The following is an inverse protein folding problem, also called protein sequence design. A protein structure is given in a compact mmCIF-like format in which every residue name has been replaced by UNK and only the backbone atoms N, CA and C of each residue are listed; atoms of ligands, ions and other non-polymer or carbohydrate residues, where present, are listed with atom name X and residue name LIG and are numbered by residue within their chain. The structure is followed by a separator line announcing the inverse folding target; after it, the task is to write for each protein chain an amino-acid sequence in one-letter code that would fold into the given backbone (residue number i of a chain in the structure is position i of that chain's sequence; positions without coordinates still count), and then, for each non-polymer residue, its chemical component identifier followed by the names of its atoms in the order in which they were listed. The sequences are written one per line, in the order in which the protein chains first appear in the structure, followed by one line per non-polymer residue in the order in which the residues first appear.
data_IF_518798488294
#
_entry.id   IF_518798488294
#
_cell.length_a   1.000
_cell.length_b   1.000
_cell.length_c   1.000
_cell.angle_alpha   90.00
_cell.angle_beta   90.00
_cell.angle_gamma   90.00
#
_symmetry.space_group_name_H-M   'P 1'
#
loop_
_entity.id
_entity.type
_entity.pdbx_description
1 polymer ?
#
# COMPACT_ATOMS: atom_id res chain seq x y z
N UNK A 1 6.54 -9.32 3.85
CA UNK A 1 6.46 -10.43 3.14
C UNK A 1 6.73 -11.96 3.78
N UNK A 2 7.57 -12.09 4.44
CA UNK A 2 8.55 -13.35 5.02
C UNK A 2 7.52 -13.67 5.96
N UNK A 3 7.09 -12.99 7.16
CA UNK A 3 6.20 -13.38 7.94
C UNK A 3 4.55 -13.73 7.77
N UNK A 4 4.36 -13.24 6.85
CA UNK A 4 2.62 -13.70 6.04
C UNK A 4 2.91 -15.35 5.43
N UNK A 5 4.15 -15.08 4.78
CA UNK A 5 4.63 -16.45 3.88
C UNK A 5 4.81 -17.76 5.38
N UNK A 6 5.66 -17.32 6.42
CA UNK A 6 5.76 -17.76 7.42
C UNK A 6 4.09 -18.76 8.21
N UNK A 7 3.54 -17.57 8.54
CA UNK A 7 1.68 -18.19 9.06
C UNK A 7 1.10 -19.04 7.58
N UNK A 8 1.53 -18.78 6.33
CA UNK A 8 0.73 -19.43 5.84
C UNK A 8 1.62 -21.00 5.28
N UNK A 9 2.79 -21.04 5.70
CA UNK A 9 3.79 -22.53 5.05
C UNK A 9 3.68 -23.46 6.59
N UNK A 10 3.94 -22.33 7.51
CA UNK A 10 4.38 -23.38 8.94
C UNK A 10 3.09 -23.23 9.80
N UNK A 11 2.90 -22.21 10.39
CA UNK A 11 1.58 -21.77 11.36
C UNK A 11 0.54 -22.76 11.16
N UNK A 12 0.04 -22.03 9.85
CA UNK A 12 -1.26 -22.70 9.77
C UNK A 12 -1.39 -24.43 9.64
N UNK A 13 -0.69 -25.27 8.49
CA UNK A 13 -0.07 -26.50 7.96
C UNK A 13 -0.24 -26.71 9.66
N UNK A 14 1.03 -26.44 10.31
CA UNK A 14 1.62 -27.36 11.80
C UNK A 14 0.44 -27.00 12.64
N UNK A 15 -0.31 -26.07 13.16
CA UNK A 15 -1.07 -26.01 14.14
C UNK A 15 -2.27 -25.75 13.78
N UNK A 16 -3.12 -26.71 13.30
CA UNK A 16 -4.66 -26.16 12.86
C UNK A 16 -5.53 -26.19 13.97
N UNK A 17 -5.65 -26.35 15.05
CA UNK A 17 -6.40 -26.32 16.42
C UNK A 17 -5.63 -25.12 16.63
N UNK A 18 -4.82 -24.83 17.38
CA UNK A 18 -4.47 -23.43 17.69
C UNK A 18 -4.51 -22.45 16.74
N UNK A 19 -4.41 -22.60 15.66
CA UNK A 19 -4.75 -21.00 14.79
C UNK A 19 -6.56 -20.96 14.70
N UNK A 20 -7.62 -22.03 14.78
CA UNK A 20 -8.46 -21.85 14.70
C UNK A 20 -8.90 -21.31 16.63
N UNK A 21 -8.33 -21.62 17.85
CA UNK A 21 -8.50 -21.05 18.98
C UNK A 21 -7.94 -19.51 19.07
N UNK A 22 -6.84 -19.10 18.24
CA UNK A 22 -6.51 -17.79 18.61
C UNK A 22 -6.45 -17.08 17.23
N UNK A 23 -7.89 -16.90 16.32
CA UNK A 23 -8.19 -16.52 15.08
C UNK A 23 -8.87 -15.43 15.91
N UNK A 24 -9.41 -15.54 16.93
CA UNK A 24 -10.64 -13.88 17.41
C UNK A 24 -9.60 -13.13 18.05
N UNK A 25 -8.22 -13.47 18.47
CA UNK A 25 -7.15 -12.72 18.88
C UNK A 25 -6.44 -11.87 17.90
N UNK A 26 -6.33 -12.68 16.40
CA UNK A 26 -5.23 -12.02 15.86
C UNK A 26 -5.70 -11.24 14.48
N UNK A 27 -7.67 -11.40 15.24
CA UNK A 27 -8.58 -10.49 14.03
C UNK A 27 -8.37 -9.38 15.03
N UNK A 28 -8.67 -9.16 16.47
CA UNK A 28 -8.70 -7.94 17.07
C UNK A 28 -7.60 -6.97 17.03
N UNK A 29 -6.47 -7.71 17.17
CA UNK A 29 -5.11 -7.24 16.79
C UNK A 29 -4.60 -6.65 15.07
N UNK A 30 -5.44 -7.35 14.26
CA UNK A 30 -5.06 -6.76 12.63
C UNK A 30 -5.96 -5.50 12.47
N UNK A 31 -7.67 -5.91 13.25
CA UNK A 31 -8.39 -4.52 13.30
C UNK A 31 -7.94 -3.33 13.61
N UNK A 32 -7.41 -3.14 14.82
CA UNK A 32 -6.59 -2.11 15.55
C UNK A 32 -5.72 -1.72 14.90
N UNK A 33 -4.89 -2.37 14.43
CA UNK A 33 -3.52 -1.77 13.80
C UNK A 33 -4.02 -1.60 12.25
N UNK A 34 -4.92 -1.80 11.70
CA UNK A 34 -4.99 -1.03 10.01
C UNK A 34 -5.45 0.46 10.86
N UNK A 35 -6.16 0.26 11.68
CA UNK A 35 -7.31 1.91 11.89
C UNK A 35 -6.04 2.61 12.37
N UNK A 36 -5.44 2.29 13.75
CA UNK A 36 -4.24 3.05 14.09
C UNK A 36 -2.87 3.36 13.15
N UNK A 37 -2.73 2.68 12.05
CA UNK A 37 -1.67 2.58 11.46
C UNK A 37 -1.85 3.36 10.36
N UNK A 38 -3.07 3.44 9.74
CA UNK A 38 -3.91 4.45 8.77
C UNK A 38 -4.42 5.86 9.49
N UNK A 39 -4.72 5.99 10.86
CA UNK A 39 -4.67 7.60 11.21
C UNK A 39 -3.16 7.78 11.33
N UNK A 40 -2.26 6.98 11.62
CA UNK A 40 -0.58 7.90 11.65
C UNK A 40 -0.26 8.37 10.80
N UNK A 41 -0.28 7.44 9.52
CA UNK A 41 -0.53 7.60 7.72
C UNK A 41 -0.73 9.04 7.80
N UNK A 42 -1.79 9.16 8.13
CA UNK A 42 -2.41 11.01 7.92
C UNK A 42 -1.82 12.34 8.85
N UNK A 43 -1.53 12.08 9.24
CA UNK A 43 -0.64 12.56 10.61
C UNK A 43 0.78 12.90 9.95
N UNK A 44 2.19 11.62 9.39
CA UNK A 44 3.18 12.12 8.99
C UNK A 44 3.72 13.00 8.09
N UNK A 45 4.76 13.43 8.00
CA UNK A 45 5.21 14.51 7.40
C UNK A 45 6.31 14.07 6.80
N UNK A 46 7.51 12.59 6.83
CA UNK A 46 8.16 12.48 6.28
C UNK A 46 7.41 11.13 4.94
N UNK A 47 7.88 11.25 3.91
CA UNK A 47 7.27 10.54 2.50
C UNK A 47 8.16 9.04 3.08
N UNK A 48 9.06 8.93 3.63
CA UNK A 48 9.31 7.19 3.10
C UNK A 48 8.30 6.69 4.80
N UNK A 49 8.01 7.37 5.58
CA UNK A 49 7.14 7.03 7.36
C UNK A 49 5.77 6.59 6.70
N UNK A 50 5.51 7.38 5.78
CA UNK A 50 3.82 6.99 5.02
C UNK A 50 3.91 6.08 4.57
N UNK A 51 4.60 5.67 3.44
CA UNK A 51 4.86 4.45 2.68
C UNK A 51 5.33 3.10 3.57
N UNK A 52 5.78 3.24 4.46
CA UNK A 52 6.18 2.04 5.33
C UNK A 52 4.66 2.00 6.39
N UNK A 53 4.14 2.85 7.16
CA UNK A 53 2.81 2.63 7.79
C UNK A 53 1.46 2.34 7.02
N UNK A 54 1.50 2.45 5.54
CA UNK A 54 0.79 1.89 4.82
C UNK A 54 0.99 1.15 4.09
N UNK A 55 2.47 0.19 4.39
CA UNK A 55 2.56 -1.15 4.38
C UNK A 55 1.96 -2.07 5.59
N UNK A 56 2.32 -1.67 6.91
CA UNK A 56 1.53 -2.10 7.65
C UNK A 56 0.11 -2.30 7.82
N UNK A 57 -0.85 -1.53 7.38
CA UNK A 57 -1.74 -1.61 7.22
C UNK A 57 -2.42 -2.82 5.98
N UNK A 58 -2.17 -2.69 4.77
CA UNK A 58 -2.21 -3.52 3.95
C UNK A 58 -1.77 -4.64 4.29
N UNK A 59 -0.70 -5.13 5.23
CA UNK A 59 0.00 -6.20 5.96
C UNK A 59 -1.08 -7.15 6.82
N UNK A 60 -1.79 -6.02 7.75
CA UNK A 60 -2.32 -6.88 8.56
C UNK A 60 -4.08 -7.03 7.89
N UNK A 61 -4.22 -6.33 6.88
CA UNK A 61 -5.42 -6.56 5.49
C UNK A 61 -5.07 -8.32 5.40
N UNK A 62 -3.86 -8.77 4.82
CA UNK A 62 -3.46 -9.95 4.66
C UNK A 62 -3.59 -10.93 5.92
N UNK A 63 -3.16 -10.61 7.02
CA UNK A 63 -3.38 -11.37 8.05
C UNK A 63 -4.51 -11.61 8.12
N UNK A 64 -5.35 -11.19 8.14
CA UNK A 64 -6.94 -11.15 8.23
C UNK A 64 -7.59 -12.25 7.48
N UNK A 65 -7.08 -12.33 5.84
CA UNK A 65 -7.17 -13.13 4.85
C UNK A 65 -7.23 -14.29 4.96
N UNK A 66 -5.60 -14.67 5.81
CA UNK A 66 -5.25 -16.06 5.83
C UNK A 66 -6.11 -16.64 6.91
N UNK A 67 -6.02 -16.06 8.01
CA UNK A 67 -6.83 -16.47 9.68
C UNK A 67 -8.48 -16.77 8.86
N UNK A 68 -8.67 -16.20 7.96
CA UNK A 68 -10.06 -16.66 7.84
C UNK A 68 -10.08 -18.46 7.79
N UNK A 69 -9.44 -18.28 6.98
CA UNK A 69 -9.34 -20.19 6.29
C UNK A 69 -10.28 -20.49 5.67
N UNK A 70 -10.61 -19.58 4.65
CA UNK A 70 -11.41 -19.84 3.44
C UNK A 70 -10.64 -19.96 1.93
N UNK A 71 -10.99 -20.68 1.07
CA UNK A 71 -10.42 -20.38 -0.10
C UNK A 71 -10.07 -19.23 -0.88
N UNK A 72 -10.95 -18.17 -0.64
CA UNK A 72 -11.10 -17.01 -0.96
C UNK A 72 -9.98 -16.19 -0.27
N UNK A 73 -10.39 -16.29 1.43
CA UNK A 73 -9.34 -15.32 2.09
C UNK A 73 -7.70 -15.49 1.88
N UNK A 74 -7.47 -16.71 1.68
CA UNK A 74 -6.59 -17.52 1.24
C UNK A 74 -5.83 -17.10 0.25
N UNK A 75 -6.43 -16.88 -1.17
CA UNK A 75 -5.46 -16.99 -2.03
C UNK A 75 -5.90 -15.40 -2.64
N UNK A 76 -6.61 -14.60 -1.97
CA UNK A 76 -6.60 -13.00 -1.95
C UNK A 76 -5.73 -12.22 -0.97
N UNK A 77 -5.41 -13.31 0.11
CA UNK A 77 -3.75 -12.72 0.94
C UNK A 77 -2.60 -13.31 -0.10
N UNK A 78 -2.51 -13.92 -0.43
CA UNK A 78 -1.22 -14.66 -1.42
C UNK A 78 -1.01 -13.53 -2.73
N UNK A 79 -2.30 -13.16 -3.63
CA UNK A 79 -2.35 -12.40 -4.22
C UNK A 79 -1.93 -10.92 -3.97
N UNK A 80 -2.48 -10.64 -2.56
CA UNK A 80 -1.78 -8.97 -1.87
C UNK A 80 -0.85 -9.48 -1.42
N UNK A 81 -0.52 -10.24 -1.23
CA UNK A 81 1.30 -10.32 -0.65
C UNK A 81 2.16 -9.29 -1.72
N UNK A 82 1.72 -10.35 -3.15
CA UNK A 82 2.51 -10.15 -4.46
C UNK A 82 2.38 -8.93 -4.94
N UNK A 83 1.37 -8.22 -5.14
CA UNK A 83 0.83 -7.04 -5.68
C UNK A 83 1.53 -6.20 -4.58
N UNK A 84 1.25 -6.26 -3.86
CA UNK A 84 1.74 -4.96 -2.36
C UNK A 84 3.58 -4.81 -2.47
N UNK A 85 4.10 -6.15 -2.77
CA UNK A 85 5.33 -6.30 -2.91
C UNK A 85 5.49 -5.63 -3.95
N UNK A 86 5.25 -5.05 -5.36
CA UNK A 86 5.15 -4.29 -6.50
C UNK A 86 5.34 -2.77 -6.26
N UNK A 87 3.80 -3.01 -6.00
CA UNK A 87 3.55 -1.39 -5.56
C UNK A 87 4.12 -0.67 -4.35
N UNK A 88 4.39 -1.04 -2.96
CA UNK A 88 5.13 -0.69 -2.01
C UNK A 88 6.95 -0.37 -2.71
N UNK A 89 6.86 -1.44 -3.18
CA UNK A 89 8.93 -1.46 -4.16
C UNK A 89 8.26 0.14 -4.86
N UNK A 90 7.88 -0.21 -5.97
CA UNK A 90 7.69 1.61 -6.85
C UNK A 90 7.56 2.78 -5.86
N UNK A 91 6.72 2.75 -4.67
CA UNK A 91 6.40 3.56 -4.06
C UNK A 91 7.84 4.11 -3.81
N UNK A 92 8.85 3.44 -2.70
CA UNK A 92 9.87 3.82 -2.11
C UNK A 92 10.98 4.06 -3.14
N UNK A 93 10.44 3.45 -4.36
CA UNK A 93 11.88 3.94 -5.67
C UNK A 93 11.09 5.80 -5.90
N UNK A 94 9.60 5.53 -5.93
CA UNK A 94 9.28 7.49 -6.51
C UNK A 94 10.24 8.11 -5.16
N UNK A 95 9.86 7.74 -3.87
CA UNK A 95 10.66 8.37 -2.33
C UNK A 95 12.09 8.88 -2.91
N UNK A 96 12.84 7.37 -3.50
CA UNK A 96 13.77 7.40 -3.59
C UNK A 96 14.50 8.52 -4.67
N UNK A 97 14.01 8.49 -5.93
CA UNK A 97 14.06 9.28 -6.68
C UNK A 97 14.18 10.81 -6.65
N UNK A 98 13.14 11.24 -5.61
CA UNK A 98 12.88 12.63 -4.64
C UNK A 98 14.08 12.98 -3.93
N UNK A 99 14.64 12.07 -3.27
CA UNK A 99 15.43 12.49 -2.14
C UNK A 99 16.95 12.53 -3.02
N UNK A 100 17.66 11.59 -4.23
CA UNK A 100 18.20 11.84 -5.00
C UNK A 100 18.68 13.38 -5.16
N UNK A 101 17.72 14.05 -5.34
CA UNK A 101 17.12 15.21 -6.41
C UNK A 101 17.38 16.14 -4.79
N UNK A 102 16.93 15.76 -3.69
CA UNK A 102 16.80 17.02 -2.69
C UNK A 102 17.27 16.78 -1.14
N UNK A 103 17.48 15.47 -1.22
CA UNK A 103 18.34 15.01 0.19
C UNK A 103 17.55 15.34 1.52
N UNK A 104 16.53 15.61 0.93
CA UNK A 104 15.13 15.85 2.09
C UNK A 104 14.03 14.45 2.15
N UNK A 105 13.46 14.17 3.01
CA UNK A 105 12.06 13.73 2.70
C UNK A 105 11.08 13.71 3.46
N UNK A 106 11.36 15.43 3.59
CA UNK A 106 9.72 16.38 4.01
C UNK A 106 8.83 16.44 3.34
N UNK A 107 7.40 15.87 3.08
CA UNK A 107 6.79 16.05 2.06
C UNK A 107 6.34 17.78 2.18
N UNK A 108 6.74 18.71 3.11
CA UNK A 108 6.55 20.14 3.19
C UNK A 108 7.52 21.06 1.83
N UNK A 109 8.91 20.53 1.68
CA UNK A 109 9.50 20.38 0.38
C UNK A 109 9.16 20.30 -0.82
N UNK A 110 7.89 19.30 -0.80
CA UNK A 110 7.59 18.73 -2.17
C UNK A 110 5.88 19.64 -2.67
N UNK A 111 6.10 20.44 -2.83
CA UNK A 111 4.53 21.06 -4.05
C UNK A 111 4.87 21.87 -5.07
N UNK A 112 3.67 21.12 -5.82
CA UNK A 112 3.55 21.65 -7.04
C UNK A 112 4.71 20.70 -7.94
N UNK A 113 4.82 19.57 -7.89
CA UNK A 113 6.19 18.47 -8.92
C UNK A 113 5.47 18.60 -9.94
N UNK A 114 4.45 18.85 -10.12
CA UNK A 114 3.61 18.48 -11.47
C UNK A 114 4.15 19.46 -12.95
N UNK A 115 4.71 20.71 -12.46
CA UNK A 115 4.79 21.57 -13.24
C UNK A 115 5.99 21.29 -13.66
N UNK A 116 7.41 20.75 -12.83
CA UNK A 116 8.86 20.33 -12.61
C UNK A 116 9.22 19.46 -13.53
N UNK A 117 8.45 18.52 -12.82
CA UNK A 117 8.56 16.51 -12.77
C UNK A 117 7.28 16.13 -13.67
N UNK A 118 6.81 16.19 -14.72
CA UNK A 118 5.56 15.68 -15.44
C UNK A 118 5.35 14.11 -15.07
N UNK A 119 6.99 13.07 -15.84
CA UNK A 119 6.55 11.94 -15.84
C UNK A 119 6.72 11.57 -14.93
N UNK A 120 7.33 12.23 -14.05
CA UNK A 120 7.58 11.48 -12.50
C UNK A 120 5.83 11.39 -11.66
N UNK A 121 5.42 12.37 -11.78
CA UNK A 121 4.05 12.67 -11.69
C UNK A 121 2.50 12.00 -12.14
N UNK A 122 2.96 11.57 -12.87
CA UNK A 122 2.25 10.60 -14.10
C UNK A 122 2.71 8.80 -13.21
N UNK A 123 3.78 8.78 -13.43
CA UNK A 123 4.02 7.28 -12.79
C UNK A 123 3.79 7.14 -11.43
N UNK A 124 3.60 8.37 -10.24
CA UNK A 124 3.48 8.49 -8.93
C UNK A 124 1.99 8.45 -8.80
N UNK A 125 1.37 8.91 -9.73
CA UNK A 125 -0.39 9.38 -9.84
C UNK A 125 -0.58 7.56 -9.70
N UNK A 126 -0.25 6.72 -10.78
CA UNK A 126 -0.41 5.23 -11.17
C UNK A 126 -0.33 4.38 -9.79
N UNK A 127 0.99 4.63 -9.30
CA UNK A 127 1.15 4.13 -8.09
C UNK A 127 0.22 4.37 -7.09
N UNK A 128 -0.15 5.38 -6.84
CA UNK A 128 -0.85 5.63 -5.92
C UNK A 128 -2.30 5.34 -6.28
N UNK A 129 -2.95 5.48 -6.83
CA UNK A 129 -4.39 4.50 -7.83
C UNK A 129 -3.94 3.25 -7.29
N UNK A 130 -2.58 2.69 -7.41
CA UNK A 130 -2.56 1.12 -7.36
C UNK A 130 -2.33 0.74 -5.67
N UNK A 131 -2.19 1.92 -4.86
CA UNK A 131 -2.10 1.84 -3.19
C UNK A 131 -3.46 2.00 -3.20
N UNK A 132 -4.29 2.25 -3.55
CA UNK A 132 -5.65 3.26 -3.37
C UNK A 132 -6.69 1.44 -3.72
N UNK A 133 -5.91 0.44 -4.28
CA UNK A 133 -6.58 -0.61 -4.68
C UNK A 133 -7.99 -0.36 -5.96
N UNK A 134 -7.29 1.11 -6.27
CA UNK A 134 -8.22 0.96 -7.88
C UNK A 134 -8.40 -0.57 -8.37
N UNK A 135 -10.19 -0.59 -9.23
CA UNK A 135 -10.61 -1.69 -9.72
C UNK A 135 -9.34 -1.65 -11.30
N UNK A 136 -9.12 -2.78 -11.69
CA UNK A 136 -8.11 -2.55 -12.64
C UNK A 136 -6.70 -2.69 -12.44
N UNK A 137 -6.01 -2.72 -10.58
CA UNK A 137 -5.21 -2.82 -10.26
C UNK A 137 -4.83 -4.08 -9.45
N UNK A 138 -3.88 -4.94 -9.24
CA UNK A 138 -3.56 -6.27 -8.66
C UNK A 138 -4.10 -6.41 -7.33
N UNK A 139 -3.97 -5.13 -6.58
CA UNK A 139 -4.04 -4.97 -5.25
C UNK A 139 -5.91 -5.14 -5.17
N UNK A 140 -6.75 -4.61 -6.34
CA UNK A 140 -8.21 -4.69 -6.24
C UNK A 140 -8.62 -6.05 -5.58
N UNK A 141 -8.28 -6.68 -6.47
CA UNK A 141 -8.74 -7.87 -6.54
C UNK A 141 -8.49 -8.78 -4.71
N UNK A 142 -6.71 -8.83 -4.93
CA UNK A 142 -6.61 -9.37 -3.53
C UNK A 142 -6.97 -8.84 -2.41
N UNK A 143 -7.88 -7.22 -2.06
CA UNK A 143 -8.27 -6.57 -1.04
C UNK A 143 -9.56 -7.22 -1.20
N UNK A 144 -9.99 -7.15 -2.11
CA UNK A 144 -12.56 -7.60 -2.19
C UNK A 144 -11.94 -9.19 -2.24
N UNK A 145 -11.05 -9.88 -2.06
CA UNK A 145 -10.96 -11.44 -2.08
C UNK A 145 -11.21 -11.70 -0.36
N UNK A 146 -9.56 -10.92 0.18
CA UNK A 146 -9.96 -10.91 1.71
C UNK A 146 -11.20 -10.59 2.17
N UNK A 147 -11.92 -9.65 1.88
CA UNK A 147 -13.00 -8.75 2.44
C UNK A 147 -14.11 -10.12 2.71
N UNK A 148 -14.55 -10.51 1.03
CA UNK A 148 -15.18 -11.99 0.73
C UNK A 148 -15.03 -12.95 1.98
N UNK A 149 -13.97 -13.34 2.15
CA UNK A 149 -13.42 -14.57 2.49
C UNK A 149 -13.92 -14.06 4.04
N UNK A 150 -13.05 -12.67 5.12
CA UNK A 150 -13.39 -12.42 6.43
C UNK A 150 -14.41 -11.70 6.61
N UNK A 151 -15.74 -11.77 5.76
CA UNK A 151 -17.05 -11.81 6.15
C UNK A 151 -17.87 -12.79 5.91
N UNK A 152 -17.35 -13.89 5.52
CA UNK A 152 -17.96 -15.09 5.51
C UNK A 152 -17.79 -15.52 7.11
N UNK A 153 -16.40 -15.14 8.25
CA UNK A 153 -16.71 -15.73 9.19
C UNK A 153 -16.94 -14.60 9.98
N UNK A 154 -16.51 -13.58 10.05
CA UNK A 154 -17.14 -12.17 10.73
C UNK A 154 -17.07 -11.15 10.45
N UNK A 155 -18.44 -11.05 10.26
CA UNK A 155 -19.12 -9.76 9.74
C UNK A 155 -18.36 -8.46 10.19
N UNK A 156 -18.28 -8.46 11.44
CA UNK A 156 -17.78 -7.24 12.01
C UNK A 156 -16.36 -6.83 12.03
N UNK A 157 -15.20 -8.03 11.51
CA UNK A 157 -13.99 -7.66 11.36
C UNK A 157 -13.61 -7.62 9.93
N UNK A 158 -14.80 -7.87 8.84
CA UNK A 158 -14.88 -7.20 7.67
C UNK A 158 -15.29 -5.74 7.50
N UNK A 159 -16.13 -5.39 8.53
CA UNK A 159 -16.42 -4.12 8.43
C UNK A 159 -15.55 -3.11 8.92
N UNK A 160 -14.57 -3.15 9.87
CA UNK A 160 -13.12 -2.75 10.21
C UNK A 160 -12.23 -2.36 9.38
N UNK A 161 -11.78 -4.06 8.52
CA UNK A 161 -11.38 -3.68 7.74
C UNK A 161 -11.59 -2.57 6.32
N UNK A 162 -12.91 -2.98 6.15
CA UNK A 162 -13.50 -1.95 5.07
C UNK A 162 -13.20 -0.60 5.44
N UNK A 163 -13.01 -0.30 6.69
CA UNK A 163 -13.22 1.14 7.11
C UNK A 163 -11.95 1.67 7.22
N UNK A 164 -10.66 0.70 6.98
CA UNK A 164 -9.29 0.73 7.22
C UNK A 164 -8.98 1.03 5.35
N UNK A 165 -9.70 0.67 4.26
CA UNK A 165 -9.35 0.45 3.42
C UNK A 165 -9.97 2.10 3.05
N UNK A 166 -11.06 2.68 3.50
CA UNK A 166 -11.63 4.10 3.33
C UNK A 166 -10.51 5.09 3.97
N UNK A 167 -10.00 4.72 4.89
CA UNK A 167 -8.56 5.32 5.70
C UNK A 167 -7.40 5.49 4.77
N UNK A 168 -7.35 4.14 3.87
CA UNK A 168 -6.05 4.28 2.81
C UNK A 168 -6.28 4.86 1.70
N UNK A 169 -8.13 4.78 1.14
CA UNK A 169 -7.90 6.21 0.10
C UNK A 169 -7.75 7.69 0.60
N UNK A 170 -8.02 7.64 2.00
CA UNK A 170 -7.71 8.87 2.05
C UNK A 170 -6.43 9.95 2.65
N UNK A 171 -5.40 8.80 2.84
CA UNK A 171 -4.32 9.50 3.16
C UNK A 171 -3.21 8.85 2.26
N UNK A 172 -3.72 8.66 0.64
CA UNK A 172 -3.17 8.53 -0.29
C UNK A 172 -3.09 9.23 -1.53
N UNK A 173 -4.56 9.56 -1.40
CA UNK A 173 -4.45 10.91 -2.15
C UNK A 173 -4.51 12.01 -1.74
N UNK A 174 -4.21 12.12 -0.22
CA UNK A 174 -4.02 13.29 0.45
C UNK A 174 -2.46 13.34 0.17
N UNK A 175 -1.56 12.77 0.42
CA UNK A 175 -0.04 12.47 0.13
C UNK A 175 -0.15 12.91 -1.77
N UNK A 176 -1.07 12.28 -2.23
CA UNK A 176 -0.37 12.90 -3.60
C UNK A 176 -0.99 14.03 -4.16
N UNK A 177 -2.17 15.14 -3.19
CA UNK A 177 -2.01 16.62 -3.67
C UNK A 177 -1.42 17.35 -2.86
N UNK A 178 -0.36 16.92 -1.83
CA UNK A 178 0.36 17.75 -1.24
C UNK A 178 1.66 17.52 -2.26
N UNK A 179 1.68 16.64 -2.25
CA UNK A 179 3.31 16.32 -3.18
C UNK A 179 3.27 16.84 -4.72
N UNK A 180 2.03 16.49 -5.44
CA UNK A 180 1.84 16.84 -7.07
C UNK A 180 1.45 18.45 -7.15
N UNK A 181 0.23 18.56 -6.47
CA UNK A 181 -0.71 19.35 -6.43
C UNK A 181 -0.10 20.93 -5.73
N UNK A 182 -0.58 22.57 -6.58
CA UNK A 182 -0.21 23.27 -5.24
C UNK A 182 1.16 24.08 -6.36
N UNK A 183 1.20 25.24 -5.70
CA UNK A 183 1.76 26.55 -6.08
C UNK A 183 3.28 26.06 -5.62
N UNK A 184 4.17 26.10 -6.90
CA UNK A 184 5.51 25.69 -6.44
C UNK A 184 6.01 27.03 -5.82
N UNK A 185 7.17 26.31 -4.74
CA UNK A 185 7.57 27.35 -3.78
C UNK A 185 9.14 27.58 -4.43
N UNK A 186 9.14 29.04 -4.90
CA UNK A 186 10.60 28.78 -5.79
C UNK A 186 11.75 29.32 -5.25
N UNK A 187 12.05 29.20 -3.16
CA UNK A 187 12.79 29.01 -2.20
C UNK A 187 13.22 27.82 -2.53
N UNK A 188 12.47 26.86 -2.79
CA UNK A 188 12.55 25.40 -2.25
C UNK A 188 13.47 24.61 -3.77
N UNK A 189 12.65 24.63 -5.02
CA UNK A 189 12.72 24.04 -6.48
C UNK A 189 13.28 24.55 -7.62
N UNK A 190 15.02 25.01 -7.28
CA UNK A 190 15.36 25.51 -8.02
C UNK A 190 15.91 24.23 -9.18
N UNK A 191 15.43 24.22 -10.55
CA UNK A 191 15.82 23.64 -11.51
C UNK A 191 15.76 21.60 -11.54
N UNK A 192 14.59 20.95 -11.01
CA UNK A 192 14.14 19.64 -10.95
C UNK A 192 14.96 18.99 -12.63
N UNK A 193 15.41 18.40 -12.40
CA UNK A 193 15.38 17.55 -13.48
C UNK A 193 14.26 16.76 -13.89
N UNK A 194 13.68 16.12 -14.89
CA UNK A 194 12.50 15.03 -15.03
C UNK A 194 13.00 13.71 -14.68
N UNK A 195 12.38 12.86 -14.99
CA UNK A 195 13.05 11.68 -15.36
C UNK A 195 13.86 11.36 -15.88
N UNK A 196 15.11 10.42 -15.68
CA UNK A 196 15.72 10.24 -16.91
C UNK A 196 15.65 8.76 -17.52
N UNK A 197 15.89 8.52 -18.78
CA UNK A 197 15.66 7.37 -19.61
C UNK A 197 15.26 6.18 -18.63
N UNK A 198 16.53 5.89 -17.69
CA UNK A 198 16.92 4.60 -16.65
C UNK A 198 15.91 4.40 -15.70
N UNK A 199 15.91 5.55 -14.98
CA UNK A 199 14.70 5.49 -13.78
C UNK A 199 13.06 4.93 -14.75
N UNK A 200 12.64 5.59 -15.84
CA UNK A 200 11.77 5.44 -16.30
C UNK A 200 11.33 3.64 -16.80
N UNK A 201 12.80 3.26 -16.93
CA UNK A 201 12.52 1.93 -17.66
C UNK A 201 12.85 0.88 -16.13
N UNK A 202 12.99 1.55 -15.21
CA UNK A 202 13.24 0.65 -13.94
C UNK A 202 11.63 0.65 -13.58
N UNK A 203 10.65 1.49 -13.66
CA UNK A 203 9.09 1.36 -13.06
C UNK A 203 8.35 0.87 -14.18
N UNK A 204 9.02 0.57 -15.50
CA UNK A 204 7.94 -0.24 -16.39
C UNK A 204 7.66 -1.95 -15.86
N UNK A 205 8.77 -2.54 -15.18
CA UNK A 205 8.07 -3.63 -14.59
C UNK A 205 7.57 -3.93 -13.86
N UNK A 206 7.15 -3.10 -12.75
CA UNK A 206 6.31 -3.04 -11.95
C UNK A 206 4.95 -2.40 -12.68
N UNK A 207 4.95 -1.57 -13.47
CA UNK A 207 3.60 -0.95 -14.35
C UNK A 207 3.05 -2.11 -14.89
N UNK A 208 3.70 -3.05 -15.52
CA UNK A 208 3.33 -3.92 -16.53
C UNK A 208 2.84 -5.09 -15.04
N UNK A 209 3.49 -5.29 -14.04
CA UNK A 209 3.25 -6.41 -13.48
C UNK A 209 2.04 -6.11 -12.58
N UNK A 210 1.34 -4.76 -12.26
CA UNK A 210 0.58 -4.49 -11.50
C UNK A 210 -0.92 -4.68 -12.33
N UNK A 211 -0.96 -4.24 -13.72
CA UNK A 211 -1.59 -3.92 -14.80
C UNK A 211 -2.51 -5.88 -15.02
N UNK A 212 -1.00 -6.48 -14.80
CA UNK A 212 -1.05 -8.30 -15.42
C UNK A 212 -1.78 -8.91 -14.65
N UNK A 213 -1.52 -8.18 -13.42
CA UNK A 213 -2.35 -9.27 -12.41
C UNK A 213 -3.38 -8.93 -12.11
N UNK A 214 -3.33 -7.54 -12.45
CA UNK A 214 -5.26 -6.91 -12.07
C UNK A 214 -6.13 -7.23 -13.17
N UNK A 215 -5.78 -7.90 -14.28
CA UNK A 215 -6.52 -8.51 -14.93
C UNK A 215 -6.77 -9.78 -15.19
#
# INVERSE_FOLDING_TARGET
KLGTYGFSRFSIPMFPEATLCFTPFIYTLSAIAIIYTSLTTLRQIDLKKISAYSSVAHMNLVTIGMFSLNIQGIGGSILLMLSHGLVSSALFLCVGVLYDRHKTRLVRYYVGLVSTMPNFSTIFFFFTLANMSLPGTSSFIGEFLILVGAFQRNSLVATLAGLGMILGVAYSLWLYNRVVSGNLKPDFLHKFSDLNGREVFIFIPFLVGVVWMGV
#
